data_IF_835657074326
#
_entry.id   IF_835657074326
#
_cell.length_a   1.000
_cell.length_b   1.000
_cell.length_c   1.000
_cell.angle_alpha   90.00
_cell.angle_beta   90.00
_cell.angle_gamma   90.00
#
_symmetry.space_group_name_H-M   'P 1'
#
loop_
_entity.id
_entity.type
_entity.pdbx_description
1 polymer ?
#
# COMPACT_ATOMS: atom_id res chain seq x y z
N UNK A 1 -81.57 13.28 59.52
CA UNK A 1 -81.15 14.43 58.48
C UNK A 1 -80.43 15.71 59.20
N UNK A 2 -79.28 16.01 58.69
CA UNK A 2 -78.46 16.91 58.83
C UNK A 2 -77.90 18.05 60.40
N UNK A 3 -77.33 18.27 60.36
CA UNK A 3 -76.18 19.81 60.49
C UNK A 3 -75.88 20.30 62.30
N UNK A 4 -74.82 20.56 61.59
CA UNK A 4 -73.70 21.50 62.95
C UNK A 4 -73.89 22.01 63.36
N UNK A 5 -73.71 22.01 65.05
CA UNK A 5 -73.72 23.23 65.99
C UNK A 5 -72.30 23.44 66.30
N UNK A 6 -72.44 24.53 66.54
CA UNK A 6 -71.36 25.93 67.03
C UNK A 6 -69.94 24.94 68.27
N UNK A 7 -68.83 26.02 68.36
CA UNK A 7 -69.07 27.74 69.35
C UNK A 7 -67.56 28.16 68.71
N UNK A 8 -67.70 29.29 69.49
CA UNK A 8 -66.89 30.25 69.76
C UNK A 8 -65.74 30.13 71.11
N UNK A 9 -64.44 30.32 71.05
CA UNK A 9 -63.84 31.09 72.06
C UNK A 9 -62.41 31.52 72.00
N UNK A 10 -62.19 33.16 72.35
CA UNK A 10 -60.93 33.57 71.98
C UNK A 10 -60.11 33.07 73.42
N UNK A 11 -58.54 33.50 73.34
CA UNK A 11 -57.20 33.15 73.77
C UNK A 11 -56.16 33.60 73.59
N UNK A 12 -55.27 34.92 74.09
CA UNK A 12 -54.02 35.42 73.59
C UNK A 12 -53.11 34.97 74.61
N UNK A 13 -51.44 34.63 74.83
CA UNK A 13 -51.15 35.32 75.67
C UNK A 13 -49.44 34.69 74.98
N UNK A 14 -48.58 35.88 74.39
CA UNK A 14 -47.39 36.46 75.29
C UNK A 14 -46.16 35.64 74.61
N UNK A 15 -44.68 36.25 74.89
CA UNK A 15 -44.13 35.82 73.48
C UNK A 15 -42.57 34.63 74.74
N UNK A 16 -41.67 34.26 73.85
CA UNK A 16 -40.46 33.51 74.22
C UNK A 16 -39.28 34.60 73.27
N UNK A 17 -39.01 35.32 73.44
CA UNK A 17 -37.22 35.30 73.11
C UNK A 17 -36.44 34.43 73.63
N UNK A 18 -35.32 33.79 72.69
CA UNK A 18 -34.17 33.43 73.30
C UNK A 18 -33.36 32.87 72.05
N UNK A 19 -32.26 33.68 72.04
CA UNK A 19 -30.80 33.54 71.59
C UNK A 19 -30.87 32.54 69.68
N UNK A 20 -30.54 33.63 68.77
CA UNK A 20 -29.16 33.90 68.18
C UNK A 20 -28.52 32.51 68.82
N UNK A 21 -28.09 31.66 68.06
CA UNK A 21 -26.83 30.62 67.49
C UNK A 21 -26.87 30.62 65.83
N UNK A 22 -25.61 31.30 65.81
CA UNK A 22 -24.87 31.98 64.22
C UNK A 22 -24.21 30.19 63.76
N UNK A 23 -24.30 30.26 62.29
CA UNK A 23 -24.15 29.08 61.81
C UNK A 23 -22.54 27.66 62.46
N UNK A 24 -22.32 26.59 61.75
CA UNK A 24 -21.70 26.50 60.91
C UNK A 24 -21.93 26.10 59.68
N UNK A 25 -21.31 26.79 58.68
CA UNK A 25 -20.96 26.43 57.32
C UNK A 25 -19.26 25.32 57.54
N UNK A 26 -20.11 24.31 57.43
CA UNK A 26 -19.24 23.14 57.32
C UNK A 26 -19.42 22.15 56.33
N UNK A 27 -19.09 22.17 54.96
CA UNK A 27 -17.97 21.44 54.15
C UNK A 27 -18.78 20.16 53.63
N UNK A 28 -19.49 20.14 52.67
CA UNK A 28 -20.12 19.46 51.59
C UNK A 28 -18.67 19.33 50.67
N UNK A 29 -17.84 18.35 51.19
CA UNK A 29 -17.04 17.72 50.24
C UNK A 29 -17.65 16.95 49.79
N UNK A 30 -18.92 16.74 49.00
CA UNK A 30 -19.32 15.88 47.87
C UNK A 30 -19.66 15.92 46.73
N UNK A 31 -18.59 16.54 46.03
CA UNK A 31 -18.23 16.31 44.64
C UNK A 31 -16.68 15.75 43.87
N UNK A 32 -15.90 15.41 44.78
CA UNK A 32 -14.49 14.23 44.67
C UNK A 32 -15.10 13.01 43.97
N UNK A 33 -15.77 12.51 44.71
CA UNK A 33 -16.17 10.62 44.06
C UNK A 33 -17.18 10.77 42.90
N UNK A 34 -18.47 11.24 42.59
CA UNK A 34 -19.00 11.68 41.39
C UNK A 34 -18.26 12.07 40.36
N UNK A 35 -17.53 12.90 40.64
CA UNK A 35 -16.63 13.80 39.55
C UNK A 35 -15.34 12.61 38.83
N UNK A 36 -14.98 12.27 39.98
CA UNK A 36 -13.55 11.04 39.49
C UNK A 36 -14.33 9.96 39.22
N UNK A 37 -15.66 9.88 39.51
CA UNK A 37 -16.51 8.28 38.50
C UNK A 37 -16.57 8.76 37.50
N UNK A 38 -16.76 10.19 37.23
CA UNK A 38 -17.65 11.06 36.08
C UNK A 38 -16.19 10.72 34.99
N UNK A 39 -15.30 11.01 35.59
CA UNK A 39 -14.19 11.02 34.99
C UNK A 39 -13.82 9.92 34.61
N UNK A 40 -13.33 8.96 34.98
CA UNK A 40 -12.59 7.66 35.07
C UNK A 40 -13.67 6.69 33.87
N UNK A 41 -15.35 7.00 33.89
CA UNK A 41 -15.79 6.39 32.86
C UNK A 41 -15.71 6.79 31.66
N UNK A 42 -15.15 8.36 31.57
CA UNK A 42 -15.48 9.00 30.39
C UNK A 42 -13.87 8.54 30.00
N UNK A 43 -12.79 8.30 30.71
CA UNK A 43 -11.86 7.87 30.02
C UNK A 43 -11.91 6.61 30.02
N UNK A 44 -11.96 5.25 30.37
CA UNK A 44 -13.03 4.27 29.90
C UNK A 44 -13.24 4.05 28.96
N UNK A 45 -14.54 4.51 28.46
CA UNK A 45 -15.46 5.23 27.31
C UNK A 45 -14.43 5.33 25.95
N UNK A 46 -13.71 6.69 26.20
CA UNK A 46 -12.62 6.91 25.36
C UNK A 46 -11.46 5.99 24.84
N UNK A 47 -11.08 4.84 25.75
CA UNK A 47 -10.43 4.22 25.48
C UNK A 47 -11.29 2.84 24.79
N UNK A 48 -12.09 2.65 24.91
CA UNK A 48 -13.13 1.81 24.13
C UNK A 48 -13.01 2.69 22.77
N UNK A 49 -13.46 3.12 22.48
CA UNK A 49 -13.67 3.90 20.88
C UNK A 49 -12.39 4.51 20.61
N UNK A 50 -11.02 4.26 21.24
CA UNK A 50 -10.24 4.49 20.35
C UNK A 50 -9.62 2.77 19.94
N UNK A 51 -9.77 1.69 20.90
CA UNK A 51 -9.29 0.25 20.51
C UNK A 51 -10.32 0.06 19.68
N UNK A 52 -11.65 0.65 19.16
CA UNK A 52 -12.44 0.25 17.85
C UNK A 52 -12.16 1.34 16.55
N UNK A 53 -11.80 2.43 16.90
CA UNK A 53 -11.87 3.27 16.05
C UNK A 53 -10.07 3.06 14.74
N UNK A 54 -9.70 2.65 15.44
CA UNK A 54 -8.02 2.95 15.48
C UNK A 54 -8.20 1.88 13.80
N UNK A 55 -8.44 0.42 14.25
CA UNK A 55 -8.71 -0.55 12.73
C UNK A 55 -9.56 0.15 12.11
N UNK A 56 -10.22 0.67 12.05
CA UNK A 56 -11.36 1.37 10.98
C UNK A 56 -10.22 2.68 10.48
N UNK A 57 -9.92 3.52 11.00
CA UNK A 57 -9.20 4.57 10.57
C UNK A 57 -7.75 4.11 9.48
N UNK A 58 -7.44 3.10 10.50
CA UNK A 58 -6.29 2.45 9.19
C UNK A 58 -6.36 2.12 8.31
N UNK A 59 -7.97 1.08 8.50
CA UNK A 59 -7.90 0.73 7.43
C UNK A 59 -8.52 1.93 6.21
N UNK A 60 -9.10 2.52 6.17
CA UNK A 60 -9.54 3.58 5.81
C UNK A 60 -8.36 4.42 5.05
N UNK A 61 -7.86 5.02 5.98
CA UNK A 61 -6.25 5.64 5.61
C UNK A 61 -5.04 4.98 5.46
N UNK A 62 -5.32 3.73 5.15
CA UNK A 62 -4.23 2.52 4.71
C UNK A 62 -3.79 3.40 3.76
N UNK A 63 -4.11 3.17 1.94
CA UNK A 63 -3.80 3.41 1.35
C UNK A 63 -3.01 4.76 0.82
N UNK A 64 -3.58 5.65 1.59
CA UNK A 64 -2.86 7.35 1.34
C UNK A 64 -1.53 6.71 2.47
N UNK A 65 -1.54 6.21 3.36
CA UNK A 65 -0.61 6.22 4.54
C UNK A 65 1.02 5.37 4.23
N UNK A 66 -0.07 4.21 3.71
CA UNK A 66 1.59 3.21 2.96
C UNK A 66 1.40 3.86 1.49
N UNK A 67 2.53 5.00 1.49
CA UNK A 67 3.65 5.45 0.28
C UNK A 67 4.33 3.77 -0.18
N UNK A 68 4.15 2.98 -1.28
CA UNK A 68 4.76 2.04 -1.35
C UNK A 68 5.89 2.61 -1.92
N UNK A 69 6.85 2.69 -1.31
CA UNK A 69 8.06 3.17 -1.53
C UNK A 69 9.27 2.37 -2.31
N UNK A 70 8.59 0.64 -2.63
CA UNK A 70 9.07 -0.12 -3.44
C UNK A 70 8.90 0.38 -4.85
N UNK A 71 8.32 1.33 -5.07
CA UNK A 71 7.66 1.31 -6.68
C UNK A 71 8.95 1.45 -7.73
N UNK A 72 10.37 1.75 -7.96
CA UNK A 72 11.26 1.32 -8.77
C UNK A 72 12.72 0.43 -7.89
N UNK A 73 12.03 -0.09 -7.06
CA UNK A 73 13.78 -0.99 -6.33
C UNK A 73 14.62 -1.50 -7.55
N UNK A 74 15.84 -1.20 -7.50
CA UNK A 74 16.94 -2.45 -8.46
C UNK A 74 16.56 -3.29 -7.71
N UNK A 75 15.86 -4.56 -8.32
CA UNK A 75 16.18 -5.74 -7.82
C UNK A 75 17.25 -6.96 -8.91
N UNK A 76 18.03 -7.83 -8.19
CA UNK A 76 19.29 -8.61 -8.93
C UNK A 76 18.35 -9.60 -9.57
N UNK A 77 18.58 -10.20 -10.80
CA UNK A 77 17.95 -11.45 -11.66
C UNK A 77 18.84 -12.39 -11.72
N UNK A 78 20.22 -12.42 -11.42
CA UNK A 78 21.38 -12.98 -11.45
C UNK A 78 22.58 -12.77 -11.77
N UNK A 79 23.92 -13.72 -12.20
CA UNK A 79 24.58 -12.77 -12.62
C UNK A 79 24.34 -12.88 -13.99
N UNK A 80 25.21 -12.26 -14.72
CA UNK A 80 25.23 -12.12 -16.17
C UNK A 80 25.60 -13.40 -17.17
N UNK A 81 26.69 -14.02 -16.88
CA UNK A 81 26.80 -15.17 -17.30
C UNK A 81 25.69 -16.79 -17.58
N UNK A 82 24.47 -15.98 -16.16
CA UNK A 82 23.21 -17.14 -16.24
C UNK A 82 22.56 -17.02 -17.12
N UNK A 83 23.04 -16.08 -18.70
CA UNK A 83 22.01 -15.63 -19.84
C UNK A 83 22.95 -15.37 -20.40
N UNK A 84 23.03 -16.55 -21.34
CA UNK A 84 23.90 -17.16 -22.72
C UNK A 84 23.51 -15.96 -23.45
N UNK A 85 24.97 -15.34 -24.53
CA UNK A 85 24.08 -14.84 -25.87
C UNK A 85 23.50 -14.96 -26.70
N UNK A 86 22.54 -14.32 -27.22
CA UNK A 86 21.60 -15.03 -28.63
C UNK A 86 20.36 -16.41 -27.61
N UNK A 87 20.17 -16.40 -26.58
CA UNK A 87 19.19 -16.82 -25.96
C UNK A 87 18.12 -15.76 -25.10
N UNK A 88 16.96 -16.46 -24.86
CA UNK A 88 16.15 -15.42 -23.92
C UNK A 88 15.71 -17.04 -22.86
N UNK A 89 15.91 -16.45 -22.07
CA UNK A 89 15.93 -17.27 -20.67
C UNK A 89 14.93 -17.06 -19.68
N UNK A 90 14.15 -17.80 -18.85
CA UNK A 90 13.08 -17.14 -17.56
C UNK A 90 13.90 -16.71 -16.40
N UNK A 91 13.43 -16.07 -15.80
CA UNK A 91 14.08 -15.41 -14.91
C UNK A 91 12.90 -15.18 -13.55
N UNK A 92 13.33 -15.14 -12.31
CA UNK A 92 12.05 -14.93 -11.71
C UNK A 92 12.91 -13.94 -10.35
N UNK A 93 12.30 -12.96 -9.95
CA UNK A 93 12.54 -11.88 -8.67
C UNK A 93 11.10 -12.38 -7.66
N UNK A 94 11.82 -11.72 -6.93
CA UNK A 94 10.74 -11.20 -5.28
C UNK A 94 10.56 -10.13 -5.49
N UNK A 95 8.93 -9.85 -5.35
CA UNK A 95 8.29 -8.10 -5.91
C UNK A 95 8.56 -7.32 -4.38
N UNK A 96 9.33 -6.57 -4.17
CA UNK A 96 9.27 -5.68 -3.06
C UNK A 96 8.26 -5.68 -2.15
N UNK A 97 7.18 -5.19 -3.14
CA UNK A 97 5.56 -4.86 -2.15
C UNK A 97 5.03 -6.15 -1.51
N UNK A 98 5.60 -7.24 -1.38
CA UNK A 98 5.40 -8.57 -0.97
C UNK A 98 5.34 -8.57 0.51
N UNK A 99 4.71 -9.12 1.32
CA UNK A 99 5.26 -9.61 2.71
C UNK A 99 5.36 -10.56 2.94
N UNK A 100 6.02 -11.14 3.94
CA UNK A 100 6.44 -12.47 4.65
C UNK A 100 5.55 -13.97 4.06
N UNK A 101 4.28 -13.55 4.38
CA UNK A 101 3.31 -14.29 4.64
C UNK A 101 3.24 -14.53 2.93
N UNK A 102 3.14 -14.15 2.04
CA UNK A 102 2.93 -13.82 0.81
C UNK A 102 4.04 -15.47 -0.22
N UNK A 103 5.08 -15.58 0.90
CA UNK A 103 5.58 -17.07 0.14
C UNK A 103 5.99 -16.63 -0.84
N UNK A 104 5.71 -18.06 -1.71
CA UNK A 104 5.90 -18.39 -3.24
C UNK A 104 4.94 -17.29 -4.19
N UNK A 105 4.39 -16.83 -3.95
CA UNK A 105 3.12 -15.86 -4.60
C UNK A 105 4.03 -14.49 -4.82
N UNK A 106 5.05 -13.96 -3.76
CA UNK A 106 5.79 -13.15 -4.17
C UNK A 106 6.94 -12.74 -5.31
N UNK A 107 7.21 -14.19 -5.66
CA UNK A 107 7.88 -14.46 -6.72
C UNK A 107 7.18 -13.82 -8.35
N UNK A 108 7.64 -13.44 -8.77
CA UNK A 108 7.70 -12.91 -10.29
C UNK A 108 8.08 -13.30 -11.39
N UNK A 109 7.82 -13.82 -12.46
CA UNK A 109 8.30 -14.37 -13.49
C UNK A 109 8.62 -13.07 -14.57
N UNK A 110 9.57 -13.27 -15.01
CA UNK A 110 10.06 -12.28 -16.33
C UNK A 110 11.34 -12.94 -17.72
N UNK A 111 11.12 -12.37 -18.59
CA UNK A 111 11.90 -13.20 -19.97
C UNK A 111 13.16 -12.67 -19.67
N UNK A 112 14.21 -12.52 -20.01
CA UNK A 112 15.88 -12.14 -20.05
C UNK A 112 16.75 -12.81 -21.56
N UNK A 113 16.50 -11.62 -22.17
CA UNK A 113 17.27 -11.78 -23.84
C UNK A 113 18.38 -11.52 -23.43
N UNK A 114 19.38 -11.80 -24.23
CA UNK A 114 20.68 -11.82 -24.03
C UNK A 114 20.95 -11.39 -25.71
N UNK A 115 21.37 -9.80 -26.28
CA UNK A 115 21.74 -10.02 -27.81
C UNK A 115 22.92 -10.26 -28.02
N UNK A 116 24.04 -9.49 -26.94
CA UNK A 116 25.12 -9.47 -27.40
C UNK A 116 25.72 -9.08 -26.41
N UNK A 117 26.81 -9.48 -25.46
CA UNK A 117 28.00 -8.91 -24.37
C UNK A 117 26.66 -8.39 -23.61
N UNK A 118 27.33 -6.94 -22.81
CA UNK A 118 26.40 -6.68 -22.23
C UNK A 118 24.89 -6.09 -22.74
N UNK A 119 24.33 -5.93 -23.53
CA UNK A 119 23.16 -5.91 -24.63
C UNK A 119 22.27 -6.62 -24.20
N UNK A 120 21.09 -6.53 -23.39
CA UNK A 120 19.99 -7.15 -22.05
C UNK A 120 18.76 -6.79 -23.00
N UNK A 121 17.74 -7.32 -23.03
CA UNK A 121 16.18 -7.06 -23.00
C UNK A 121 15.61 -7.80 -21.69
N UNK A 122 14.74 -7.07 -21.32
CA UNK A 122 14.30 -8.21 -19.82
C UNK A 122 12.69 -7.15 -19.89
N UNK A 123 12.23 -8.40 -20.50
CA UNK A 123 10.63 -8.51 -20.54
C UNK A 123 9.93 -8.96 -19.62
N UNK A 124 8.55 -7.96 -18.97
CA UNK A 124 7.99 -8.98 -18.10
C UNK A 124 7.15 -9.77 -18.70
N UNK A 125 6.41 -11.23 -18.36
CA UNK A 125 6.29 -12.36 -18.27
C UNK A 125 4.65 -11.84 -18.96
N UNK A 126 4.41 -10.59 -18.68
CA UNK A 126 2.84 -10.09 -18.92
C UNK A 126 2.10 -9.82 -20.24
N UNK A 127 1.88 -10.74 -20.90
CA UNK A 127 0.87 -10.59 -22.40
C UNK A 127 0.14 -8.40 -22.43
N UNK A 128 0.55 -7.99 -23.10
CA UNK A 128 0.23 -7.21 -23.22
C UNK A 128 -1.63 -6.65 -23.85
N UNK A 129 -2.07 -7.75 -23.92
CA UNK A 129 -4.08 -7.91 -23.57
C UNK A 129 -4.62 -7.65 -22.38
N UNK A 130 -4.37 -8.79 -21.47
CA UNK A 130 -5.23 -8.69 -20.16
C UNK A 130 -3.95 -9.76 -18.97
N UNK A 131 -2.86 -9.49 -19.57
CA UNK A 131 -1.61 -9.62 -18.34
C UNK A 131 -1.58 -11.58 -17.74
N UNK A 132 -1.65 -12.24 -18.95
CA UNK A 132 -1.67 -13.57 -19.14
C UNK A 132 -0.23 -13.62 -19.35
N UNK A 133 0.30 -15.04 -18.64
CA UNK A 133 1.59 -15.06 -18.73
C UNK A 133 2.34 -15.40 -20.06
N UNK A 134 2.98 -15.01 -20.88
CA UNK A 134 3.66 -15.58 -22.18
C UNK A 134 4.57 -16.62 -22.24
N UNK A 135 4.66 -17.32 -23.48
CA UNK A 135 5.91 -18.51 -23.11
C UNK A 135 7.20 -17.71 -24.27
N UNK A 136 8.26 -18.04 -24.25
CA UNK A 136 9.05 -18.05 -25.67
C UNK A 136 9.10 -19.59 -25.83
N UNK A 137 9.31 -19.64 -27.30
CA UNK A 137 9.54 -20.64 -27.94
C UNK A 137 10.69 -20.40 -29.03
N UNK A 138 11.95 -20.97 -28.60
CA UNK A 138 13.14 -20.56 -29.34
C UNK A 138 13.29 -21.22 -31.22
N UNK A 139 12.74 -22.29 -31.21
CA UNK A 139 12.31 -22.96 -32.74
C UNK A 139 11.69 -21.62 -33.78
N UNK A 140 10.93 -21.10 -33.21
CA UNK A 140 10.20 -19.75 -33.69
C UNK A 140 10.13 -18.58 -33.72
N UNK A 141 11.43 -18.45 -32.50
CA UNK A 141 12.17 -17.30 -31.79
C UNK A 141 10.55 -16.37 -31.71
N UNK A 142 9.60 -16.95 -31.18
CA UNK A 142 8.13 -16.03 -30.59
C UNK A 142 7.83 -16.24 -29.43
N UNK A 143 6.96 -15.37 -28.75
CA UNK A 143 6.39 -14.73 -27.25
C UNK A 143 5.06 -15.57 -27.95
N UNK A 144 4.90 -16.62 -26.98
CA UNK A 144 2.98 -16.58 -27.52
C UNK A 144 2.36 -16.66 -26.37
N UNK A 145 1.11 -16.30 -26.29
CA UNK A 145 -0.25 -16.31 -25.10
C UNK A 145 -1.03 -17.20 -25.49
N UNK A 146 -1.36 -18.26 -24.20
CA UNK A 146 -1.89 -18.97 -24.46
C UNK A 146 -3.46 -18.64 -24.58
N UNK A 147 -3.38 -17.64 -23.91
CA UNK A 147 -5.33 -16.94 -23.25
C UNK A 147 -6.20 -16.58 -24.78
N UNK A 148 -5.63 -15.98 -25.77
CA UNK A 148 -5.80 -15.86 -26.72
C UNK A 148 -5.23 -15.42 -28.11
N UNK A 149 -4.30 -16.12 -27.66
CA UNK A 149 -3.19 -15.92 -29.21
C UNK A 149 -2.60 -14.97 -29.70
N UNK A 150 -2.39 -14.08 -28.40
CA UNK A 150 -1.76 -12.84 -28.50
C UNK A 150 0.09 -13.48 -28.81
N UNK A 151 0.80 -13.00 -29.73
CA UNK A 151 2.25 -13.13 -30.41
C UNK A 151 2.64 -12.25 -30.80
N UNK A 152 4.34 -12.23 -29.72
CA UNK A 152 5.43 -11.32 -30.15
C UNK A 152 6.70 -12.05 -30.63
N UNK A 153 7.11 -11.21 -31.59
CA UNK A 153 8.73 -11.49 -32.03
C UNK A 153 9.98 -11.27 -30.60
N UNK A 154 10.67 -11.96 -31.31
CA UNK A 154 11.77 -11.87 -30.32
C UNK A 154 12.26 -10.53 -29.37
N UNK A 155 11.91 -9.61 -30.31
CA UNK A 155 12.63 -8.14 -29.94
C UNK A 155 11.33 -7.67 -28.51
N UNK A 156 9.78 -8.67 -28.83
CA UNK A 156 9.02 -8.31 -27.70
C UNK A 156 7.55 -7.24 -28.50
N UNK A 157 8.34 -6.95 -29.73
CA UNK A 157 7.51 -6.30 -30.65
C UNK A 157 6.05 -7.03 -31.32
N UNK A 158 5.03 -6.45 -31.09
CA UNK A 158 3.80 -7.00 -31.49
C UNK A 158 3.73 -7.85 -32.92
N UNK A 159 3.29 -9.03 -32.75
CA UNK A 159 3.22 -10.12 -34.24
C UNK A 159 1.99 -10.46 -34.66
N UNK A 160 1.32 -10.43 -33.67
CA UNK A 160 -0.11 -10.84 -34.11
C UNK A 160 -1.29 -10.89 -32.38
N UNK A 161 -2.76 -11.22 -33.18
CA UNK A 161 -3.96 -11.65 -32.19
C UNK A 161 -4.03 -9.98 -31.22
N UNK A 162 -4.77 -10.53 -30.39
CA UNK A 162 -6.14 -9.35 -30.06
C UNK A 162 -4.54 -8.15 -29.34
N UNK A 163 -3.58 -8.57 -28.61
CA UNK A 163 -3.11 -7.31 -27.52
C UNK A 163 -2.75 -6.11 -29.08
N UNK A 164 -2.93 -4.65 -28.25
CA UNK A 164 -2.31 -3.80 -29.53
C UNK A 164 -1.08 -3.05 -29.57
N UNK A 165 -0.20 -3.67 -28.60
CA UNK A 165 0.92 -2.72 -28.31
C UNK A 165 2.03 -4.35 -28.10
N UNK A 166 3.49 -4.33 -28.26
CA UNK A 166 4.76 -5.13 -27.94
C UNK A 166 4.25 -5.70 -26.58
N UNK A 167 5.35 -6.25 -25.81
CA UNK A 167 5.87 -6.53 -24.28
C UNK A 167 6.02 -5.95 -24.01
N UNK A 168 6.06 -5.33 -22.40
CA UNK A 168 6.25 -4.78 -21.75
C UNK A 168 7.63 -4.86 -21.22
N UNK A 169 8.72 -4.02 -21.46
CA UNK A 169 10.12 -3.88 -21.07
C UNK A 169 10.67 -3.30 -19.47
N UNK A 170 11.23 -4.33 -19.00
CA UNK A 170 11.94 -3.25 -17.43
C UNK A 170 13.52 -3.01 -17.92
N UNK A 171 13.69 -1.80 -17.05
CA UNK A 171 14.67 -1.34 -17.63
C UNK A 171 15.63 -2.07 -16.65
N UNK A 172 16.95 -2.00 -17.54
CA UNK A 172 17.91 -3.05 -16.68
C UNK A 172 19.25 -2.04 -16.42
N UNK A 173 19.89 -2.22 -15.56
CA UNK A 173 21.43 -2.42 -15.22
C UNK A 173 22.45 -3.17 -15.29
N UNK A 174 23.39 -3.18 -15.17
CA UNK A 174 24.92 -4.31 -14.69
C UNK A 174 25.31 -3.60 -13.63
N UNK A 175 25.48 -4.36 -12.61
CA UNK A 175 26.10 -3.78 -11.27
C UNK A 175 27.04 -4.77 -11.14
N UNK A 176 28.65 -4.78 -11.33
CA UNK A 176 29.76 -5.81 -11.25
C UNK A 176 29.29 -6.85 -12.52
N UNK A 177 29.07 -8.18 -11.87
CA UNK A 177 28.40 -9.53 -12.49
C UNK A 177 27.23 -9.60 -12.77
N UNK A 178 26.37 -8.52 -11.70
CA UNK A 178 24.87 -8.81 -11.74
C UNK A 178 23.94 -8.17 -13.17
N UNK A 179 23.13 -8.42 -13.54
CA UNK A 179 22.40 -8.14 -13.90
C UNK A 179 20.37 -7.65 -13.11
N UNK A 180 20.67 -6.26 -12.91
CA UNK A 180 19.38 -5.85 -12.23
C UNK A 180 18.46 -5.01 -13.21
N UNK A 181 17.24 -5.10 -12.43
CA UNK A 181 16.32 -4.61 -13.19
C UNK A 181 15.44 -3.64 -12.40
N UNK A 182 15.19 -2.93 -13.01
CA UNK A 182 13.56 -1.53 -12.15
C UNK A 182 12.11 -2.50 -12.10
N UNK A 183 12.14 -3.09 -11.01
CA UNK A 183 11.11 -3.48 -10.94
C UNK A 183 10.63 -3.20 -9.45
N UNK A 184 9.10 -3.33 -9.71
CA UNK A 184 8.06 -3.19 -8.23
C UNK A 184 6.80 -3.66 -8.40
N UNK A 185 6.12 -2.44 -9.49
CA UNK A 185 4.77 -2.68 -9.95
C UNK A 185 4.78 -3.32 -11.04
N UNK A 186 3.85 -4.70 -11.64
CA UNK A 186 3.75 -5.47 -12.66
C UNK A 186 3.27 -4.43 -13.25
N UNK A 187 3.56 -4.94 -15.10
CA UNK A 187 2.99 -3.76 -16.15
C UNK A 187 1.39 -4.24 -16.08
N UNK A 188 0.26 -3.46 -16.44
CA UNK A 188 -0.47 -3.28 -16.43
C UNK A 188 -1.13 -2.55 -17.57
N UNK A 189 -2.12 -2.31 -18.66
CA UNK A 189 -2.73 -2.20 -19.37
C UNK A 189 -2.03 -0.15 -18.95
N UNK A 190 -3.09 0.09 -18.16
CA UNK A 190 -3.08 1.28 -17.47
C UNK A 190 -1.35 2.12 -16.88
N UNK A 191 -0.70 1.00 -16.34
CA UNK A 191 0.74 1.28 -16.02
C UNK A 191 1.73 0.52 -16.70
N UNK A 192 2.41 1.10 -18.22
CA UNK A 192 3.50 0.16 -18.35
C UNK A 192 4.24 0.08 -17.89
N UNK A 193 5.19 -1.28 -18.04
CA UNK A 193 6.74 -1.04 -17.22
C UNK A 193 7.80 -0.36 -18.39
N UNK A 194 8.18 0.95 -18.08
CA UNK A 194 8.51 1.59 -19.45
C UNK A 194 8.25 1.99 -20.99
N UNK A 195 7.07 1.86 -21.14
CA UNK A 195 6.61 1.93 -22.57
C UNK A 195 6.97 3.38 -22.53
N UNK A 196 7.70 4.31 -22.57
CA UNK A 196 7.92 5.96 -23.32
C UNK A 196 9.64 6.08 -22.71
N UNK A 197 10.86 5.34 -23.93
CA UNK A 197 11.38 6.20 -24.69
C UNK A 197 12.45 4.91 -25.39
N UNK A 198 11.88 4.74 -26.99
CA UNK A 198 13.08 4.20 -27.42
C UNK A 198 14.06 4.70 -28.14
N UNK A 199 14.44 5.48 -26.87
CA UNK A 199 15.56 5.99 -27.31
C UNK A 199 16.97 5.83 -26.16
N UNK A 200 17.22 5.23 -25.79
CA UNK A 200 18.35 4.67 -24.87
C UNK A 200 19.75 4.28 -25.47
N UNK A 201 20.55 5.63 -26.03
CA UNK A 201 21.64 5.02 -26.14
C UNK A 201 22.37 4.63 -25.34
N UNK A 202 23.48 3.46 -25.76
CA UNK A 202 24.12 3.09 -24.37
C UNK A 202 25.04 4.04 -24.01
N UNK A 203 25.65 4.27 -22.62
CA UNK A 203 26.69 4.78 -22.34
C UNK A 203 28.10 4.62 -22.70
N UNK A 204 28.59 4.02 -23.30
CA UNK A 204 28.91 3.51 -24.34
C UNK A 204 29.49 4.15 -25.85
N UNK A 205 28.08 4.54 -25.97
CA UNK A 205 28.23 4.79 -27.29
C UNK A 205 27.57 6.57 -27.33
N UNK A 206 27.76 7.25 -26.29
CA UNK A 206 27.83 8.56 -26.27
C UNK A 206 29.35 9.12 -26.42
N UNK A 207 30.06 9.18 -27.44
CA UNK A 207 31.44 9.56 -27.67
C UNK A 207 31.61 10.27 -26.65
N UNK A 208 32.95 10.21 -26.23
CA UNK A 208 34.15 11.50 -25.18
C UNK A 208 33.70 12.63 -26.04
N UNK A 209 32.99 13.78 -25.90
CA UNK A 209 33.06 14.80 -26.65
C UNK A 209 33.05 15.92 -25.27
N UNK A 210 34.49 16.31 -25.35
CA UNK A 210 34.77 17.57 -24.44
C UNK A 210 34.18 18.43 -23.31
N UNK A 211 35.07 18.15 -22.15
CA UNK A 211 34.63 18.60 -21.40
C UNK A 211 35.88 19.17 -21.23
N UNK A 212 36.36 20.62 -22.20
CA UNK A 212 37.10 21.73 -21.21
C UNK A 212 36.30 23.04 -21.63
N UNK A 213 36.80 24.06 -20.87
CA UNK A 213 36.39 25.09 -20.52
C UNK A 213 35.32 25.56 -20.05
#
# INVERSE_FOLDING_TARGET
MSEQHSDHVSGGLSPQENKLQSEPKNGLKDHSRRVFLFKLSLLVNGAVGVVLAVPIVRYLLGPVIQKKSSYHSWITLGNVDDFPEGETRLADYRNPSTTEWDGDTGKVACWVRRKSGNDFQVFAINCAHLGCPVRWFSESKLFLCPCHGGAYYEDGSRAAGPPERGLFEYKYRIAGAKLMINAGELPTLSTPASAQNANFVPLDKIGRATWQS
#
